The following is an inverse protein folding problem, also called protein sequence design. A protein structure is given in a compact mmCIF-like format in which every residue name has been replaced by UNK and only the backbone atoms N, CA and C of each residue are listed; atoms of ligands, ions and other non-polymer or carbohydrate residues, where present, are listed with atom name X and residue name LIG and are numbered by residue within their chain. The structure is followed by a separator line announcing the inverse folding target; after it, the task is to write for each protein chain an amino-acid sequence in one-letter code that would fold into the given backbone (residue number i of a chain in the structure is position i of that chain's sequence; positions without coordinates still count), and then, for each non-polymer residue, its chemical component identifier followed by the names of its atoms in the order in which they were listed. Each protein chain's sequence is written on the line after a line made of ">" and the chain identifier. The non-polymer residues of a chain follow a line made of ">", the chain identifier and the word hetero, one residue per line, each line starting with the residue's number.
data_IF_834491465492
#
_entry.id   IF_834491465492
#
_cell.length_a   1.000
_cell.length_b   1.000
_cell.length_c   1.000
_cell.angle_alpha   90.00
_cell.angle_beta   90.00
_cell.angle_gamma   90.00
#
_symmetry.space_group_name_H-M   'P 1'
#
loop_
_entity.id
_entity.type
_entity.pdbx_description
1 polymer ?
#
# COMPACT_ATOMS: atom_id res chain seq x y z
N UNK A 1 4.45 11.26 7.25
CA UNK A 1 4.89 9.84 7.42
C UNK A 1 4.61 8.96 6.02
N UNK A 2 5.90 8.25 5.99
CA UNK A 2 6.18 7.47 4.74
C UNK A 2 4.89 6.60 4.57
N UNK A 3 4.28 6.45 5.46
CA UNK A 3 3.49 5.08 5.07
C UNK A 3 2.13 6.24 5.35
N UNK A 4 1.98 7.36 5.74
CA UNK A 4 0.79 8.11 5.50
C UNK A 4 0.73 8.33 3.86
N UNK A 5 1.96 8.86 3.30
CA UNK A 5 1.97 9.48 1.82
C UNK A 5 1.82 8.44 1.27
N UNK A 6 1.67 6.90 1.47
CA UNK A 6 1.67 6.03 0.49
C UNK A 6 0.36 5.40 0.93
N UNK A 7 -0.75 5.40 1.75
CA UNK A 7 -1.93 5.10 2.21
C UNK A 7 -2.58 6.30 1.27
N UNK A 8 -2.26 7.34 1.23
CA UNK A 8 -2.96 8.79 0.28
C UNK A 8 -2.61 8.60 -0.87
N UNK A 9 -1.42 8.01 -1.31
CA UNK A 9 -1.37 7.91 -2.38
C UNK A 9 -2.29 6.78 -3.58
N UNK A 10 -2.44 5.52 -2.50
CA UNK A 10 -3.43 4.24 -2.55
C UNK A 10 -4.61 4.73 -2.70
N UNK A 11 -5.32 5.69 -2.08
CA UNK A 11 -6.77 6.10 -1.99
C UNK A 11 -6.62 6.85 -3.42
N UNK A 12 -5.93 8.16 -3.47
CA UNK A 12 -5.98 8.71 -4.55
C UNK A 12 -6.45 8.19 -6.32
N UNK A 13 -5.16 6.82 -5.90
CA UNK A 13 -5.13 6.06 -7.68
C UNK A 13 -6.48 5.11 -7.81
N UNK A 14 -6.90 4.76 -6.23
CA UNK A 14 -8.26 4.04 -6.29
C UNK A 14 -9.28 4.87 -6.68
N UNK A 15 -9.37 6.21 -6.12
CA UNK A 15 -10.73 7.42 -6.32
C UNK A 15 -10.72 7.34 -8.43
N UNK A 16 -8.93 7.81 -8.45
CA UNK A 16 -8.87 7.68 -10.45
C UNK A 16 -9.96 7.03 -10.47
N UNK A 17 -9.19 5.29 -10.47
CA UNK A 17 -9.84 4.10 -11.16
C UNK A 17 -11.67 4.19 -10.74
N UNK A 18 -12.53 5.14 -9.88
CA UNK A 18 -13.84 4.55 -9.84
C UNK A 18 -14.56 5.38 -10.49
N UNK A 19 -13.57 6.87 -10.75
CA UNK A 19 -14.29 7.93 -11.80
C UNK A 19 -14.25 7.41 -13.17
N UNK A 20 -13.30 6.74 -13.39
CA UNK A 20 -13.16 6.08 -15.19
C UNK A 20 -14.72 5.45 -14.89
N UNK A 21 -15.24 5.68 -16.22
CA UNK A 21 -16.52 5.19 -17.05
C UNK A 21 -16.39 4.45 -17.81
N UNK A 22 -14.96 4.32 -18.69
CA UNK A 22 -14.78 4.17 -19.95
C UNK A 22 -13.47 2.50 -19.83
N UNK A 23 -13.59 1.91 -20.55
CA UNK A 23 -12.24 0.65 -20.59
C UNK A 23 -12.12 0.28 -21.95
N UNK A 24 -11.05 0.54 -22.04
CA UNK A 24 -10.32 0.20 -23.41
C UNK A 24 -11.02 -1.28 -23.53
N UNK A 25 -11.04 -1.60 -24.90
CA UNK A 25 -11.44 -2.82 -25.02
C UNK A 25 -10.44 -3.60 -26.50
N UNK A 26 -8.91 -2.35 -26.15
CA UNK A 26 -7.91 -3.09 -26.79
C UNK A 26 -6.58 -3.48 -26.15
N UNK A 27 -6.61 -4.74 -26.26
CA UNK A 27 -5.78 -6.06 -25.45
C UNK A 27 -4.26 -5.18 -25.05
N UNK A 28 -3.70 -4.84 -26.31
CA UNK A 28 -2.22 -4.06 -25.60
C UNK A 28 -2.39 -2.97 -24.96
N UNK A 29 -3.62 -2.54 -25.67
CA UNK A 29 -3.84 -1.00 -24.77
C UNK A 29 -4.13 -1.52 -22.57
N UNK A 30 -4.92 -2.66 -22.72
CA UNK A 30 -4.92 -3.01 -21.65
C UNK A 30 -3.78 -3.46 -20.83
N UNK A 31 -3.22 -4.46 -21.11
CA UNK A 31 -1.76 -5.02 -20.95
C UNK A 31 -1.23 -3.83 -20.74
N UNK A 32 -0.28 -2.75 -21.22
CA UNK A 32 -0.19 -1.82 -20.67
C UNK A 32 0.01 -0.86 -19.70
N UNK A 33 -1.90 -0.87 -19.35
CA UNK A 33 -2.38 0.00 -18.57
C UNK A 33 -1.80 -0.60 -17.53
N UNK A 34 -2.11 -2.33 -17.55
CA UNK A 34 -1.81 -2.97 -16.34
C UNK A 34 -0.61 -3.19 -15.65
N UNK A 35 1.01 -3.00 -16.68
CA UNK A 35 2.02 -2.64 -16.12
C UNK A 35 2.41 -1.56 -15.80
N UNK A 36 1.52 -0.61 -16.31
CA UNK A 36 1.78 1.21 -16.06
C UNK A 36 1.56 0.68 -14.41
N UNK A 37 0.33 0.15 -14.22
CA UNK A 37 -0.17 0.34 -12.90
C UNK A 37 0.33 -0.38 -11.92
N UNK A 38 1.06 -1.69 -12.31
CA UNK A 38 1.77 -2.33 -11.34
C UNK A 38 3.27 -1.84 -10.90
N UNK A 39 3.98 -1.00 -12.19
CA UNK A 39 5.32 -0.11 -11.89
C UNK A 39 4.87 1.22 -11.06
N UNK A 40 3.81 1.94 -11.19
CA UNK A 40 3.19 2.96 -10.36
C UNK A 40 3.47 2.43 -8.87
N UNK A 41 2.93 1.54 -8.14
CA UNK A 41 2.33 0.77 -6.74
C UNK A 41 4.04 0.66 -6.45
N UNK A 42 4.68 -0.52 -7.44
CA UNK A 42 6.17 -1.49 -6.96
C UNK A 42 7.23 0.42 -6.66
N UNK A 43 7.03 1.45 -7.72
CA UNK A 43 8.19 2.52 -7.50
C UNK A 43 7.43 3.53 -6.25
N UNK A 44 5.85 3.27 -5.73
CA UNK A 44 5.28 4.04 -4.79
C UNK A 44 6.06 3.10 -3.58
N UNK A 45 5.84 1.73 -3.74
CA UNK A 45 6.13 1.12 -1.93
C UNK A 45 7.80 1.23 -2.45
N UNK A 46 8.86 1.29 -3.18
CA UNK A 46 9.79 1.16 -3.08
C UNK A 46 10.38 2.71 -2.55
N UNK A 47 9.72 3.82 -2.83
CA UNK A 47 9.61 5.25 -2.16
C UNK A 47 9.29 4.97 -0.44
N UNK A 48 8.89 4.58 -0.10
CA UNK A 48 8.23 4.16 1.23
C UNK A 48 8.80 3.39 2.15
N UNK A 49 9.48 2.21 1.25
CA UNK A 49 10.80 1.72 1.38
C UNK A 49 12.17 2.10 2.39
N UNK A 50 12.66 3.26 1.10
CA UNK A 50 13.55 4.09 1.11
C UNK A 50 13.47 5.38 2.09
N UNK A 51 12.58 5.88 1.71
CA UNK A 51 12.11 6.62 3.55
C UNK A 51 12.32 6.09 4.44
N UNK A 52 11.72 5.05 4.66
CA UNK A 52 11.70 3.84 6.46
C UNK A 52 13.45 3.44 6.32
N UNK A 53 14.57 3.50 5.10
CA UNK A 53 15.63 2.70 5.65
C UNK A 53 15.56 1.70 5.52
N UNK A 54 14.48 0.85 4.91
CA UNK A 54 13.87 -0.38 4.07
C UNK A 54 14.98 -0.96 3.13
N UNK A 55 15.53 -2.23 2.66
CA UNK A 55 16.00 -2.56 1.35
C UNK A 55 15.03 -2.35 0.77
N UNK A 56 15.23 -2.24 -0.64
CA UNK A 56 14.27 -1.90 -1.80
C UNK A 56 13.53 -3.39 -2.39
N UNK A 57 13.06 -3.72 -3.33
CA UNK A 57 12.22 -5.09 -3.68
C UNK A 57 12.68 -4.55 -5.01
N UNK A 58 13.54 -5.69 -5.84
CA UNK A 58 13.87 -5.58 -7.08
C UNK A 58 12.87 -5.70 -8.32
N UNK A 59 12.83 -5.49 -9.44
CA UNK A 59 11.39 -5.43 -10.16
C UNK A 59 11.42 -6.59 -11.21
N UNK A 60 10.40 -7.58 -10.83
CA UNK A 60 10.37 -8.90 -11.74
C UNK A 60 9.48 -8.60 -12.90
N UNK A 61 9.66 -8.70 -14.02
CA UNK A 61 8.63 -8.82 -15.29
C UNK A 61 7.77 -9.86 -14.93
N UNK A 62 6.50 -10.06 -15.01
CA UNK A 62 5.68 -11.41 -14.88
C UNK A 62 5.86 -11.70 -16.41
N UNK A 63 6.49 -13.11 -17.12
CA UNK A 63 6.29 -13.56 -18.49
C UNK A 63 5.16 -13.85 -18.41
N UNK A 64 4.18 -13.18 -19.69
CA UNK A 64 2.56 -13.76 -19.99
C UNK A 64 2.43 -14.99 -19.67
N UNK A 65 2.05 -15.15 -18.40
CA UNK A 65 0.80 -16.38 -18.06
C UNK A 65 -0.33 -15.79 -18.89
N UNK A 66 -0.34 -16.75 -19.92
CA UNK A 66 -1.46 -17.15 -20.63
C UNK A 66 -3.13 -17.41 -19.91
N UNK A 67 -3.39 -16.12 -20.48
CA UNK A 67 -4.62 -15.57 -19.74
C UNK A 67 -6.21 -16.59 -19.48
N UNK A 68 -6.16 -17.49 -20.51
CA UNK A 68 -6.76 -18.88 -21.06
C UNK A 68 -6.61 -19.52 -19.77
N UNK A 69 -5.82 -19.49 -18.80
CA UNK A 69 -5.56 -20.22 -17.42
C UNK A 69 -6.54 -19.58 -16.51
N UNK A 70 -6.74 -18.61 -16.59
CA UNK A 70 -7.07 -17.61 -15.23
C UNK A 70 -8.40 -17.64 -15.38
N UNK A 71 -9.44 -17.63 -16.24
CA UNK A 71 -10.86 -18.46 -16.58
C UNK A 71 -11.19 -19.21 -15.60
N UNK A 72 -10.38 -20.25 -15.32
CA UNK A 72 -10.97 -21.44 -14.49
C UNK A 72 -10.19 -21.33 -13.09
N UNK A 73 -9.60 -20.66 -12.37
CA UNK A 73 -9.11 -20.68 -10.81
C UNK A 73 -10.19 -19.93 -10.23
N UNK A 74 -11.16 -19.93 -10.23
CA UNK A 74 -12.55 -20.27 -9.04
C UNK A 74 -12.35 -21.31 -8.17
N UNK A 75 -11.04 -21.67 -7.58
CA UNK A 75 -10.51 -22.94 -6.95
C UNK A 75 -9.95 -23.64 -6.54
N UNK A 76 -8.90 -22.54 -6.76
CA UNK A 76 -7.73 -23.53 -5.90
C UNK A 76 -6.84 -22.41 -4.98
N UNK A 77 -7.19 -22.58 -3.30
CA UNK A 77 -6.44 -22.16 -2.66
C UNK A 77 -4.77 -22.08 -3.40
N UNK A 78 -3.69 -20.59 -3.78
CA UNK A 78 -2.61 -20.92 -3.39
C UNK A 78 -2.14 -20.89 -2.19
N UNK A 79 -1.71 -22.15 -1.94
CA UNK A 79 -1.17 -22.21 -0.48
C UNK A 79 0.04 -21.19 -1.19
N UNK A 80 0.35 -20.25 -0.05
CA UNK A 80 1.98 -19.72 -0.38
C UNK A 80 3.02 -20.38 0.22
N UNK A 81 4.01 -21.03 -1.38
CA UNK A 81 5.00 -21.96 -1.06
C UNK A 81 5.75 -20.44 0.29
N UNK A 82 6.08 -21.61 1.17
CA UNK A 82 6.73 -21.17 2.41
C UNK A 82 8.50 -20.61 2.04
N UNK A 83 8.72 -19.61 1.26
CA UNK A 83 9.91 -18.79 1.56
C UNK A 83 10.57 -18.51 2.83
N UNK A 84 10.77 -19.33 3.51
CA UNK A 84 11.27 -19.58 4.89
C UNK A 84 12.86 -18.96 4.76
N UNK A 85 12.93 -17.24 4.44
CA UNK A 85 13.79 -16.39 4.69
C UNK A 85 13.02 -14.61 4.25
N UNK A 86 12.18 -14.22 5.02
CA UNK A 86 11.87 -12.90 5.59
C UNK A 86 11.12 -13.15 6.67
N UNK A 87 11.76 -12.87 7.96
CA UNK A 87 11.51 -12.76 9.14
C UNK A 87 10.29 -11.44 8.71
N UNK A 88 8.55 -11.87 8.50
CA UNK A 88 7.52 -10.92 8.84
C UNK A 88 8.47 -10.17 9.49
N UNK A 89 8.90 -9.08 9.25
CA UNK A 89 9.01 -7.42 10.17
C UNK A 89 7.31 -7.29 9.94
N UNK A 90 6.59 -7.71 11.34
CA UNK A 90 5.29 -7.27 11.13
C UNK A 90 4.98 -5.99 11.51
N UNK A 91 4.87 -5.33 10.30
CA UNK A 91 4.30 -4.31 9.63
C UNK A 91 3.66 -3.29 11.08
N UNK A 92 4.11 -2.49 11.61
CA UNK A 92 3.34 -1.54 12.52
C UNK A 92 2.51 -1.01 11.50
N UNK A 93 1.11 -0.91 12.06
CA UNK A 93 0.12 -0.50 11.29
C UNK A 93 -0.06 0.68 11.62
N UNK A 94 0.02 1.84 10.61
CA UNK A 94 0.15 3.15 11.11
C UNK A 94 -1.00 4.09 11.46
N UNK A 95 -1.92 3.62 11.13
CA UNK A 95 -3.54 4.17 11.59
C UNK A 95 -3.04 4.08 13.26
N UNK A 96 -3.06 2.87 13.84
CA UNK A 96 -2.78 3.01 15.08
C UNK A 96 -1.48 3.52 15.58
N UNK A 97 -0.65 3.61 15.10
CA UNK A 97 1.02 4.62 15.51
C UNK A 97 0.04 6.15 15.11
N UNK A 98 -0.44 6.13 14.51
CA UNK A 98 -0.66 8.19 14.48
C UNK A 98 -1.93 8.56 15.31
N UNK A 99 -2.54 7.14 15.44
CA UNK A 99 -3.84 7.11 16.75
C UNK A 99 -3.35 7.87 18.10
N UNK A 100 -2.19 6.88 18.29
CA UNK A 100 -1.68 6.96 19.65
C UNK A 100 -1.10 8.04 19.65
N UNK A 101 -0.40 8.63 19.04
CA UNK A 101 0.56 10.22 18.78
C UNK A 101 -0.78 11.07 19.00
N UNK A 102 -1.49 11.17 18.45
CA UNK A 102 -3.22 11.91 18.55
C UNK A 102 -3.34 11.77 19.82
N UNK A 103 -3.73 10.52 20.50
CA UNK A 103 -4.17 10.72 22.20
C UNK A 103 -2.99 11.10 22.90
N UNK A 104 -1.78 10.64 23.14
CA UNK A 104 -0.66 10.98 23.31
C UNK A 104 -0.60 12.89 23.68
N UNK A 105 -0.55 13.50 22.71
CA UNK A 105 -1.32 14.93 22.15
C UNK A 105 -2.31 15.71 22.85
N UNK A 106 -3.60 15.05 22.77
CA UNK A 106 -4.90 15.24 23.68
C UNK A 106 -4.51 15.02 25.48
N UNK A 107 -3.88 14.25 26.03
CA UNK A 107 -3.66 14.03 26.59
C UNK A 107 -2.66 15.31 27.59
N UNK A 108 -1.39 15.27 27.09
CA UNK A 108 -0.70 16.53 27.28
C UNK A 108 -1.33 18.01 27.13
N UNK A 109 -2.41 17.92 25.70
CA UNK A 109 -3.00 19.28 26.14
C UNK A 109 -4.06 19.70 27.44
N UNK A 110 -4.84 18.40 27.56
CA UNK A 110 -5.58 18.82 28.88
C UNK A 110 -5.00 19.00 29.84
N UNK A 111 -3.22 18.15 30.36
CA UNK A 111 -3.16 18.24 31.45
C UNK A 111 -2.13 19.76 31.74
N UNK A 112 -2.27 20.35 30.56
CA UNK A 112 -1.24 21.96 30.70
C UNK A 112 -2.44 22.91 30.69
N UNK A 113 -4.31 21.92 30.68
CA UNK A 113 -5.72 23.37 30.99
C UNK A 113 -5.58 23.21 32.55
N UNK A 114 -5.11 21.85 32.52
CA UNK A 114 -5.79 21.59 34.11
C UNK A 114 -4.89 22.58 35.23
N UNK A 115 -3.33 22.23 34.84
CA UNK A 115 -2.40 23.02 35.80
C UNK A 115 -2.37 24.49 35.52
N UNK A 116 -3.07 25.12 34.46
CA UNK A 116 -2.97 26.28 34.10
C UNK A 116 -4.03 27.10 35.10
N UNK A 117 -5.52 26.27 35.01
CA UNK A 117 -5.83 26.59 35.87
C UNK A 117 -6.16 26.51 37.72
N UNK A 118 -5.44 25.87 38.01
CA UNK A 118 -5.11 25.69 39.45
C UNK A 118 -4.14 26.47 39.59
N UNK A 119 -3.01 27.76 38.81
CA UNK A 119 -2.45 28.57 39.68
C UNK A 119 -3.52 30.16 39.35
#
# INVERSE_FOLDING_TARGET
>A
SPDFNYLLGQIERTRELREREEISLNEVVVKQEREDARKEEFEAENMRRALKGLPLEEWVEDEDVDEDSLASSDSEVIEPEENEEDSDLEEDDPLILESGRILADYINLNGRRVSSANN
#
